data_IF_936636456064
#
_entry.id   IF_936636456064
#
_cell.length_a   1.000
_cell.length_b   1.000
_cell.length_c   1.000
_cell.angle_alpha   90.00
_cell.angle_beta   90.00
_cell.angle_gamma   90.00
#
_symmetry.space_group_name_H-M   'P 1'
#
loop_
_entity.id
_entity.type
_entity.pdbx_description
1 polymer ?
#
# COMPACT_ATOMS: atom_id res chain seq x y z
N UNK A 1 -2.15 65.42 -21.69
CA UNK A 1 -1.93 64.42 -22.50
C UNK A 1 -2.53 63.14 -21.17
N UNK A 2 -2.96 62.32 -21.31
CA UNK A 2 -3.58 61.15 -20.49
C UNK A 2 -2.86 60.22 -19.95
N UNK A 3 -2.13 59.92 -18.70
CA UNK A 3 -1.08 58.89 -18.61
C UNK A 3 -2.76 58.09 -18.23
N UNK A 4 -2.75 57.14 -19.20
CA UNK A 4 -3.39 55.63 -18.81
C UNK A 4 -2.53 54.45 -18.78
N UNK A 5 -2.25 54.78 -17.16
CA UNK A 5 -1.27 53.15 -16.45
C UNK A 5 -2.32 51.98 -16.52
N UNK A 6 -1.98 51.49 -16.95
CA UNK A 6 -3.36 50.24 -17.02
C UNK A 6 -3.00 49.70 -15.90
N UNK A 7 -4.48 49.13 -15.28
CA UNK A 7 -4.35 49.01 -13.97
C UNK A 7 -3.84 47.43 -14.24
N UNK A 8 -2.56 47.26 -13.39
CA UNK A 8 -2.14 45.85 -13.22
C UNK A 8 -3.77 45.14 -12.25
N UNK A 9 -4.01 44.29 -13.22
CA UNK A 9 -5.08 43.48 -12.55
C UNK A 9 -4.26 42.49 -11.01
N UNK A 10 -4.49 42.97 -9.90
CA UNK A 10 -3.90 42.57 -8.72
C UNK A 10 -4.51 40.54 -8.75
N UNK A 11 -3.14 39.97 -8.53
CA UNK A 11 -3.77 38.19 -8.23
C UNK A 11 -4.41 38.56 -6.70
N UNK A 12 -4.71 40.07 -6.12
CA UNK A 12 -5.55 40.33 -4.62
C UNK A 12 -7.30 40.18 -4.81
N UNK A 13 -7.93 40.00 -6.57
CA UNK A 13 -8.61 39.77 -6.65
C UNK A 13 -9.60 38.46 -6.49
N UNK A 14 -8.98 37.71 -6.04
CA UNK A 14 -9.53 36.30 -5.54
C UNK A 14 -9.91 36.17 -4.28
N UNK A 15 -11.19 36.16 -3.84
CA UNK A 15 -11.19 35.46 -2.43
C UNK A 15 -10.61 34.63 -1.82
N UNK A 16 -10.35 34.58 -0.87
CA UNK A 16 -9.51 33.86 -0.06
C UNK A 16 -10.27 32.32 -0.02
N UNK A 17 -11.69 32.20 0.44
CA UNK A 17 -12.27 30.73 0.04
C UNK A 17 -12.42 30.26 -1.12
N UNK A 18 -12.44 31.12 -2.26
CA UNK A 18 -12.41 30.52 -3.85
C UNK A 18 -10.91 29.68 -3.68
N UNK A 19 -9.88 30.59 -3.79
CA UNK A 19 -8.51 30.30 -3.47
C UNK A 19 -8.14 29.05 -2.54
N UNK A 20 -8.51 29.30 -1.70
CA UNK A 20 -8.18 27.91 -0.40
C UNK A 20 -9.25 26.36 -1.58
N UNK A 21 -10.61 26.66 -2.04
CA UNK A 21 -11.15 25.52 -3.11
C UNK A 21 -10.34 25.53 -4.15
N UNK A 22 -9.96 25.88 -4.78
CA UNK A 22 -8.78 26.10 -6.07
C UNK A 22 -7.75 25.04 -5.53
N UNK A 23 -7.06 25.20 -4.34
CA UNK A 23 -6.00 24.68 -4.18
C UNK A 23 -6.15 23.14 -3.13
N UNK A 24 -7.24 23.37 -2.82
CA UNK A 24 -8.26 21.92 -2.28
C UNK A 24 -7.72 20.69 -3.00
N UNK A 25 -8.13 20.78 -4.46
CA UNK A 25 -8.27 19.97 -5.70
C UNK A 25 -6.84 19.69 -6.21
N UNK A 26 -5.63 20.51 -5.63
CA UNK A 26 -4.46 20.36 -6.27
C UNK A 26 -3.69 19.11 -6.27
N UNK A 27 -2.88 18.49 -6.66
CA UNK A 27 -2.15 17.49 -6.14
C UNK A 27 -1.32 17.94 -5.58
N UNK A 28 -0.72 16.97 -4.22
CA UNK A 28 0.34 17.49 -3.05
C UNK A 28 1.51 18.21 -3.92
N UNK A 29 1.91 17.51 -4.64
CA UNK A 29 3.54 18.18 -5.73
C UNK A 29 3.38 19.63 -5.96
N UNK A 30 2.15 19.86 -6.30
CA UNK A 30 2.05 21.57 -6.59
C UNK A 30 1.82 21.90 -5.53
N UNK A 31 1.06 21.95 -4.41
CA UNK A 31 0.81 22.78 -2.87
C UNK A 31 2.13 23.10 -2.77
N UNK A 32 3.25 21.70 -2.50
CA UNK A 32 4.27 22.07 -2.05
C UNK A 32 4.78 23.54 -2.92
N UNK A 33 5.00 23.50 -4.07
CA UNK A 33 5.56 23.99 -5.05
C UNK A 33 4.73 25.60 -4.90
N UNK A 34 3.53 25.45 -4.59
CA UNK A 34 2.87 26.79 -4.18
C UNK A 34 3.29 27.57 -2.77
N UNK A 35 3.61 26.89 -1.88
CA UNK A 35 3.87 26.63 -0.77
C UNK A 35 5.75 27.55 -0.12
N UNK A 36 6.13 27.74 -1.44
CA UNK A 36 7.25 28.39 -1.61
C UNK A 36 7.48 29.95 -2.30
N UNK A 37 6.32 29.97 -3.16
CA UNK A 37 5.99 30.88 -3.76
C UNK A 37 6.27 32.27 -2.19
N UNK A 38 5.46 32.59 -1.40
CA UNK A 38 5.12 33.44 -0.50
C UNK A 38 4.76 32.56 1.01
N UNK A 39 5.19 33.39 1.81
CA UNK A 39 4.91 33.36 3.25
C UNK A 39 2.81 33.14 3.15
N UNK A 40 2.06 34.05 2.62
CA UNK A 40 0.62 34.01 2.88
C UNK A 40 0.50 32.84 1.72
N UNK A 41 0.91 32.09 0.81
CA UNK A 41 0.58 31.06 -0.13
C UNK A 41 0.64 29.56 0.72
N UNK A 42 1.80 29.94 1.68
CA UNK A 42 2.39 29.18 2.95
C UNK A 42 1.24 28.63 3.68
N UNK A 43 0.64 30.23 3.98
CA UNK A 43 -0.38 30.01 5.40
C UNK A 43 -1.61 29.25 4.53
N UNK A 44 -2.14 29.80 3.41
CA UNK A 44 -3.15 29.25 3.36
C UNK A 44 -3.17 27.60 3.27
N UNK A 45 -2.42 27.09 2.23
CA UNK A 45 -1.68 25.95 2.26
C UNK A 45 -2.01 24.83 3.27
N UNK A 46 -1.38 25.25 4.84
CA UNK A 46 -1.19 24.98 5.84
C UNK A 46 -2.39 24.91 7.07
N UNK A 47 -3.33 26.08 6.21
CA UNK A 47 -4.77 26.17 6.83
C UNK A 47 -6.05 25.27 6.29
N UNK A 48 -5.59 24.31 5.02
CA UNK A 48 -6.58 23.68 4.47
C UNK A 48 -6.77 22.94 4.92
N UNK A 49 -7.83 22.42 5.23
CA UNK A 49 -8.76 20.99 6.10
C UNK A 49 -7.94 19.99 5.30
N UNK A 50 -7.75 18.70 6.10
CA UNK A 50 -7.42 17.12 6.06
C UNK A 50 -8.46 17.01 4.50
N UNK A 51 -8.01 17.02 3.10
CA UNK A 51 -8.36 16.35 1.82
C UNK A 51 -8.55 15.56 1.40
N UNK A 52 -9.53 14.23 1.74
CA UNK A 52 -9.07 12.64 1.39
C UNK A 52 -8.31 12.97 0.19
N UNK A 53 -7.47 12.72 -0.28
CA UNK A 53 -6.96 12.18 -1.61
C UNK A 53 -7.09 10.63 -1.87
N UNK A 54 -6.90 10.48 -3.41
CA UNK A 54 -7.08 9.32 -3.88
C UNK A 54 -5.46 8.10 -3.47
N UNK A 55 -5.88 7.25 -3.12
CA UNK A 55 -4.49 6.90 -2.48
C UNK A 55 -3.30 6.45 -3.36
N UNK A 56 -1.90 6.77 -2.71
CA UNK A 56 -1.01 6.71 -4.06
C UNK A 56 -0.41 5.51 -3.72
N UNK A 57 0.64 5.13 -4.66
CA UNK A 57 1.29 3.82 -4.70
C UNK A 57 2.59 4.06 -4.69
N UNK A 58 3.29 3.12 -3.05
CA UNK A 58 4.93 3.37 -2.99
C UNK A 58 5.32 2.52 -3.42
N UNK A 59 6.58 2.18 -4.02
CA UNK A 59 7.39 1.39 -4.72
C UNK A 59 8.71 1.48 -3.88
N UNK A 60 9.22 0.82 -3.08
CA UNK A 60 10.21 1.27 -2.09
C UNK A 60 11.31 -0.21 -3.23
N UNK A 61 12.15 0.03 -3.68
CA UNK A 61 13.42 -1.12 -4.28
C UNK A 61 14.75 -1.01 -3.57
N UNK A 62 14.91 -2.84 -2.71
CA UNK A 62 15.81 -2.35 -1.97
C UNK A 62 17.22 -3.31 -2.51
N UNK A 63 18.41 -3.21 -2.54
CA UNK A 63 19.53 -3.38 -3.13
C UNK A 63 20.35 -4.21 -2.16
N UNK A 64 19.89 -5.74 -1.53
CA UNK A 64 20.67 -6.55 -0.43
C UNK A 64 22.63 -6.01 -0.23
N UNK A 65 23.25 -5.70 -1.22
CA UNK A 65 24.96 -5.64 -1.72
C UNK A 65 24.93 -4.03 -1.42
N UNK A 66 24.09 -2.86 -2.05
CA UNK A 66 24.47 -1.77 -1.53
C UNK A 66 23.62 -0.94 -1.47
N UNK A 67 23.08 0.04 -0.44
CA UNK A 67 21.99 1.15 -0.17
C UNK A 67 22.36 2.29 -1.03
N UNK A 68 23.30 2.71 -2.02
CA UNK A 68 23.67 3.45 -2.73
C UNK A 68 22.37 3.49 -4.24
N UNK A 69 22.21 2.20 -4.24
CA UNK A 69 21.44 1.35 -5.39
C UNK A 69 20.05 1.42 -4.93
N UNK A 70 19.53 1.65 -4.01
CA UNK A 70 18.09 1.63 -3.43
C UNK A 70 17.74 3.00 -3.97
N UNK A 71 16.24 2.82 -4.33
CA UNK A 71 15.53 3.94 -5.12
C UNK A 71 13.88 3.62 -4.81
N UNK A 72 13.07 5.10 -3.94
CA UNK A 72 11.78 4.73 -3.68
C UNK A 72 10.93 5.50 -4.70
N UNK A 73 9.92 5.41 -4.97
CA UNK A 73 8.85 6.01 -5.88
C UNK A 73 7.85 6.17 -4.98
N UNK A 74 7.05 6.99 -5.60
CA UNK A 74 5.07 7.51 -5.10
C UNK A 74 4.74 7.48 -6.37
N UNK A 75 3.23 7.16 -7.07
CA UNK A 75 2.48 7.32 -7.63
C UNK A 75 1.49 8.49 -7.51
N UNK A 76 1.62 9.51 -7.32
CA UNK A 76 -0.01 10.48 -7.96
C UNK A 76 -1.12 10.05 -9.12
N UNK A 77 -2.13 9.43 -8.15
CA UNK A 77 -3.27 9.13 -8.97
C UNK A 77 -3.54 10.36 -9.52
N UNK A 78 -3.73 11.94 -9.19
CA UNK A 78 -4.24 12.82 -9.42
C UNK A 78 -3.19 13.48 -10.40
N UNK A 79 -1.98 13.83 -10.34
CA UNK A 79 -1.38 13.71 -11.60
C UNK A 79 -1.29 13.14 -12.47
N UNK A 80 -1.54 11.86 -12.18
CA UNK A 80 -0.50 10.75 -13.60
C UNK A 80 0.72 10.66 -13.42
N UNK A 81 1.11 10.53 -12.01
CA UNK A 81 2.82 11.00 -12.55
C UNK A 81 3.72 10.32 -11.55
N UNK A 82 4.72 9.68 -11.40
CA UNK A 82 5.72 9.20 -10.66
C UNK A 82 6.28 10.32 -10.08
N UNK A 83 7.07 10.57 -8.68
CA UNK A 83 7.74 11.61 -8.09
C UNK A 83 8.73 10.21 -7.51
N UNK A 84 9.97 10.97 -7.54
CA UNK A 84 11.03 10.02 -6.68
C UNK A 84 11.46 10.84 -5.14
N UNK A 85 11.50 9.88 -4.75
CA UNK A 85 11.18 9.87 -3.11
C UNK A 85 12.74 10.16 -2.73
N UNK A 86 13.42 10.87 -1.93
CA UNK A 86 14.51 10.98 -1.11
C UNK A 86 14.66 9.19 -0.13
N UNK A 87 15.78 8.29 -0.64
CA UNK A 87 15.61 7.40 -0.07
C UNK A 87 16.00 7.00 1.18
N UNK A 88 15.41 6.57 2.53
CA UNK A 88 15.42 6.77 3.82
C UNK A 88 16.79 6.06 3.95
N UNK A 89 17.19 6.41 4.92
CA UNK A 89 18.62 5.60 5.66
C UNK A 89 17.64 4.63 6.56
N UNK A 90 18.06 3.14 6.22
CA UNK A 90 17.05 2.08 7.03
C UNK A 90 17.79 1.38 7.82
N UNK A 91 17.20 1.00 9.04
CA UNK A 91 17.40 0.68 10.17
C UNK A 91 17.18 -1.17 9.92
N UNK A 92 16.83 -1.53 8.73
CA UNK A 92 16.89 -3.19 8.66
C UNK A 92 16.43 -3.03 7.42
N UNK A 93 16.81 -4.36 6.46
CA UNK A 93 16.19 -4.72 4.94
C UNK A 93 14.65 -5.36 5.18
N UNK A 94 14.39 -5.76 6.62
CA UNK A 94 13.26 -6.75 6.57
C UNK A 94 12.02 -4.97 6.70
N UNK A 95 11.36 -4.70 5.98
CA UNK A 95 10.47 -3.81 5.61
C UNK A 95 9.13 -4.53 5.13
N UNK A 96 8.12 -3.53 5.53
CA UNK A 96 6.24 -3.28 5.54
C UNK A 96 6.38 -2.13 5.22
N UNK A 97 5.63 -1.50 4.52
CA UNK A 97 4.59 -0.10 4.55
C UNK A 97 2.96 -0.70 4.61
N UNK A 98 2.27 0.43 5.59
CA UNK A 98 1.62 0.19 6.12
C UNK A 98 0.66 1.69 6.45
N UNK A 99 -0.44 2.45 5.96
CA UNK A 99 -0.91 3.57 6.61
C UNK A 99 0.01 4.89 6.86
N UNK A 100 0.56 5.16 5.53
CA UNK A 100 1.51 6.07 5.60
C UNK A 100 2.92 6.09 6.09
N UNK A 101 3.35 4.90 6.86
CA UNK A 101 4.41 4.64 7.77
C UNK A 101 5.20 3.58 6.79
N UNK A 102 6.41 3.43 6.96
CA UNK A 102 7.66 2.17 6.97
C UNK A 102 7.91 1.64 8.04
N UNK A 103 7.59 -0.13 8.13
CA UNK A 103 8.17 -0.21 9.53
C UNK A 103 9.18 -1.09 9.22
N UNK A 104 10.19 -1.17 10.03
CA UNK A 104 11.06 -2.35 10.05
C UNK A 104 10.65 -3.70 11.27
N UNK A 105 10.58 -4.19 10.95
CA UNK A 105 10.09 -5.69 11.45
C UNK A 105 11.09 -6.77 12.58
N UNK A 106 12.23 -6.42 11.92
CA UNK A 106 13.33 -7.16 12.15
C UNK A 106 14.51 -6.44 12.12
N UNK A 107 16.08 -6.37 13.16
CA UNK A 107 15.78 -7.30 13.84
C UNK A 107 15.00 -6.93 15.35
N UNK A 108 14.73 -5.11 15.17
CA UNK A 108 13.78 -4.92 16.40
C UNK A 108 13.05 -3.85 15.48
N UNK A 109 12.02 -3.81 16.21
CA UNK A 109 10.88 -3.10 15.56
C UNK A 109 10.64 -1.77 15.96
N UNK A 110 10.55 -0.95 14.61
CA UNK A 110 10.53 0.23 14.37
C UNK A 110 9.86 0.83 13.42
N UNK A 111 9.22 2.53 13.20
CA UNK A 111 8.42 2.81 12.38
C UNK A 111 8.89 4.17 12.20
N UNK A 112 8.39 4.64 11.18
CA UNK A 112 8.99 6.36 10.35
C UNK A 112 8.03 6.49 9.54
N UNK A 113 7.52 7.84 9.74
CA UNK A 113 6.59 8.41 8.24
C UNK A 113 7.19 8.54 7.37
N UNK A 114 6.41 8.14 6.01
CA UNK A 114 6.85 7.91 4.82
C UNK A 114 7.72 9.15 4.20
N UNK A 115 6.97 10.14 4.18
CA UNK A 115 7.06 11.55 3.47
C UNK A 115 8.43 12.45 4.47
N UNK A 116 8.45 12.16 5.90
CA UNK A 116 9.40 13.05 6.76
C UNK A 116 9.74 11.47 7.26
N UNK A 117 11.06 11.21 6.99
CA UNK A 117 11.43 9.98 7.28
C UNK A 117 12.04 10.42 8.98
N UNK A 118 11.97 9.64 10.39
CA UNK A 118 12.25 9.90 11.39
C UNK A 118 11.86 8.67 12.21
N UNK A 119 12.64 7.39 11.78
CA UNK A 119 12.76 6.41 12.70
C UNK A 119 12.36 6.08 14.31
N UNK A 120 11.33 5.78 14.67
CA UNK A 120 10.77 5.35 16.29
C UNK A 120 11.66 4.20 16.62
N UNK A 121 12.19 3.91 17.23
CA UNK A 121 12.29 2.73 17.89
C UNK A 121 11.26 2.34 19.06
N UNK A 122 10.51 1.33 19.32
CA UNK A 122 9.44 0.89 19.77
C UNK A 122 10.27 -0.11 21.20
N UNK A 123 9.79 0.03 22.32
CA UNK A 123 9.94 -0.89 23.27
C UNK A 123 9.76 -2.42 22.22
N UNK A 124 10.73 -3.40 22.84
CA UNK A 124 11.23 -4.75 22.42
C UNK A 124 9.92 -5.81 22.02
N UNK A 125 9.68 -5.91 20.74
CA UNK A 125 8.65 -6.74 19.95
C UNK A 125 9.27 -8.23 21.15
N UNK A 126 8.54 -8.99 21.36
CA UNK A 126 8.57 -10.58 22.08
C UNK A 126 10.01 -11.70 21.00
N UNK A 127 9.15 -11.42 19.98
CA UNK A 127 9.20 -12.37 18.54
C UNK A 127 9.58 -11.24 17.42
N UNK A 128 10.48 -11.04 17.22
CA UNK A 128 11.31 -10.14 15.91
C UNK A 128 10.82 -11.06 14.75
N UNK A 129 10.35 -10.50 13.74
CA UNK A 129 10.08 -11.36 12.41
C UNK A 129 10.45 -10.77 11.53
N UNK A 130 10.59 -11.93 10.16
CA UNK A 130 11.00 -11.36 8.74
C UNK A 130 9.54 -11.67 8.24
N UNK A 131 9.69 -10.58 7.40
CA UNK A 131 8.25 -10.76 6.20
C UNK A 131 7.15 -11.14 6.99
N UNK A 132 6.80 -10.29 8.42
CA UNK A 132 5.30 -9.99 9.11
C UNK A 132 4.06 -9.87 8.21
N UNK A 133 2.88 -9.87 8.12
CA UNK A 133 2.27 -9.04 7.83
C UNK A 133 1.81 -8.34 9.21
N UNK A 134 1.96 -6.63 8.44
CA UNK A 134 1.25 -5.43 9.48
C UNK A 134 0.09 -5.00 9.27
N UNK A 135 -1.10 -4.59 10.30
CA UNK A 135 -2.09 -3.74 10.00
C UNK A 135 -2.02 -2.61 10.74
N UNK A 136 -2.06 -1.39 10.33
CA UNK A 136 -2.32 -0.19 11.47
C UNK A 136 -3.72 0.34 11.64
N UNK A 137 -3.99 0.19 12.93
CA UNK A 137 -5.26 0.46 13.60
C UNK A 137 -5.56 2.01 13.93
N UNK A 138 -5.65 2.77 13.06
CA UNK A 138 -5.36 4.59 13.56
C UNK A 138 -6.17 4.82 14.47
N UNK A 139 -7.82 4.65 14.57
CA UNK A 139 -8.83 4.88 15.53
C UNK A 139 -8.57 4.40 16.95
N UNK A 140 -7.42 3.55 17.18
CA UNK A 140 -7.11 3.14 18.31
C UNK A 140 -5.42 2.75 18.75
N UNK A 141 -4.99 3.41 17.97
CA UNK A 141 -3.01 3.34 17.57
C UNK A 141 -2.61 2.51 18.29
N UNK A 142 -2.82 1.55 17.61
CA UNK A 142 -3.08 0.08 17.81
C UNK A 142 -2.09 -0.77 16.17
N UNK A 143 -1.24 -1.76 16.43
CA UNK A 143 -0.36 -2.25 15.27
C UNK A 143 -0.84 -3.51 15.49
N UNK A 144 -1.04 -4.13 14.66
CA UNK A 144 -0.89 -5.80 14.86
C UNK A 144 0.37 -6.17 13.75
N UNK A 145 1.04 -7.56 14.12
CA UNK A 145 2.06 -8.16 13.75
C UNK A 145 1.25 -9.82 13.72
N UNK A 146 1.12 -10.49 12.64
CA UNK A 146 0.77 -11.64 12.09
C UNK A 146 1.79 -12.86 11.47
N UNK A 147 2.57 -13.77 11.38
CA UNK A 147 3.13 -14.44 10.38
C UNK A 147 3.89 -14.27 10.87
N UNK A 148 5.03 -14.39 9.89
CA UNK A 148 6.09 -14.00 9.41
C UNK A 148 7.17 -15.16 9.98
N UNK A 149 8.68 -14.94 9.58
CA UNK A 149 9.62 -16.20 9.82
C UNK A 149 10.13 -15.76 11.33
N UNK A 150 9.98 -16.32 12.26
CA UNK A 150 11.09 -15.87 13.80
C UNK A 150 12.68 -15.82 13.09
N UNK A 151 13.39 -15.27 13.42
CA UNK A 151 15.05 -15.55 13.51
C UNK A 151 15.40 -15.37 15.16
N UNK A 152 15.87 -16.59 15.08
CA UNK A 152 16.86 -16.48 16.57
C UNK A 152 18.39 -16.60 16.38
N UNK A 153 19.30 -15.78 16.47
CA UNK A 153 20.46 -15.77 15.97
C UNK A 153 20.35 -15.96 14.79
N UNK A 154 19.71 -15.35 13.91
CA UNK A 154 20.01 -15.46 12.63
C UNK A 154 19.46 -17.05 11.80
N UNK A 155 18.89 -17.57 12.56
CA UNK A 155 18.62 -18.99 12.06
C UNK A 155 16.77 -18.65 12.05
N UNK A 156 16.25 -19.57 11.21
CA UNK A 156 14.92 -19.90 11.47
C UNK A 156 14.38 -20.57 12.76
N UNK A 157 13.52 -19.83 13.41
CA UNK A 157 13.25 -20.85 14.55
C UNK A 157 11.95 -22.16 13.87
N UNK A 158 12.00 -23.28 13.94
CA UNK A 158 11.32 -24.15 13.62
C UNK A 158 9.96 -24.96 14.51
N UNK A 159 10.22 -24.28 16.26
CA UNK A 159 8.82 -24.06 16.87
C UNK A 159 8.28 -23.09 16.46
N UNK A 160 7.77 -22.73 16.08
CA UNK A 160 7.02 -21.17 16.22
C UNK A 160 6.12 -21.13 15.76
N UNK A 161 5.14 -20.94 17.12
CA UNK A 161 3.37 -20.78 17.10
C UNK A 161 3.09 -19.90 16.49
N UNK A 162 3.78 -18.59 16.25
CA UNK A 162 2.99 -17.13 15.07
C UNK A 162 2.35 -16.82 16.13
N UNK A 163 2.79 -16.37 17.18
CA UNK A 163 1.83 -15.39 18.00
C UNK A 163 1.14 -14.39 17.34
N UNK A 164 0.39 -13.80 17.43
CA UNK A 164 -0.19 -12.43 17.13
C UNK A 164 0.68 -11.60 18.04
N UNK A 165 1.02 -10.20 17.61
CA UNK A 165 1.57 -9.55 18.50
C UNK A 165 0.98 -7.98 17.98
N UNK A 166 0.18 -7.46 19.10
CA UNK A 166 -0.09 -6.38 19.12
C UNK A 166 0.65 -5.34 19.56
N UNK A 167 1.10 -4.25 19.08
CA UNK A 167 1.52 -3.29 19.86
C UNK A 167 0.73 -1.93 20.21
N UNK A 168 0.64 -1.31 21.36
CA UNK A 168 -0.38 0.04 21.59
C UNK A 168 0.96 0.67 21.59
N UNK A 169 0.55 2.05 20.74
CA UNK A 169 1.58 3.03 20.60
C UNK A 169 1.42 4.27 21.33
N UNK A 170 0.30 4.39 22.49
CA UNK A 170 0.33 5.11 23.28
C UNK A 170 0.78 4.33 24.86
N UNK A 171 0.87 3.39 25.04
CA UNK A 171 1.69 2.81 26.31
C UNK A 171 2.92 2.12 26.27
N UNK A 172 3.51 2.29 24.27
CA UNK A 172 4.95 1.92 24.11
C UNK A 172 5.18 0.00 24.41
N UNK A 173 3.56 -0.36 24.39
CA UNK A 173 3.82 -1.90 24.89
C UNK A 173 3.45 -2.80 23.99
N UNK A 174 3.64 -3.90 24.20
CA UNK A 174 3.69 -5.53 23.56
C UNK A 174 2.83 -6.46 24.01
N UNK A 175 1.72 -6.78 23.54
CA UNK A 175 0.59 -7.92 23.60
C UNK A 175 0.55 -8.98 22.60
N UNK A 176 0.70 -10.23 23.85
CA UNK A 176 0.11 -11.34 22.95
C UNK A 176 -0.60 -12.02 23.17
N UNK A 177 -1.07 -11.99 21.58
CA UNK A 177 -2.67 -12.67 21.21
C UNK A 177 -2.60 -14.20 20.55
N UNK A 178 -4.06 -14.41 20.85
CA UNK A 178 -4.10 -16.17 19.75
C UNK A 178 -3.51 -15.87 18.68
N UNK A 179 -2.51 -17.51 18.47
CA UNK A 179 -1.80 -17.17 17.16
C UNK A 179 -2.67 -17.71 15.54
N UNK A 180 -2.01 -17.28 14.68
CA UNK A 180 -2.74 -17.66 13.53
C UNK A 180 -2.98 -19.00 13.21
N UNK A 181 -4.50 -19.15 12.72
CA UNK A 181 -4.98 -20.72 13.02
C UNK A 181 -4.67 -21.85 11.83
N UNK A 182 -4.28 -22.65 12.35
CA UNK A 182 -3.14 -23.83 11.50
C UNK A 182 -3.16 -23.87 10.92
N UNK A 183 -4.21 -23.72 9.93
CA UNK A 183 -4.99 -23.79 8.61
C UNK A 183 -4.14 -22.54 7.32
N UNK A 184 -2.99 -22.04 8.11
CA UNK A 184 -2.39 -20.96 7.55
C UNK A 184 -0.99 -21.36 7.96
N UNK A 185 -0.89 -22.51 8.78
CA UNK A 185 0.39 -22.93 8.75
C UNK A 185 1.39 -23.29 7.34
N UNK A 186 1.34 -22.82 6.04
CA UNK A 186 2.53 -23.24 5.03
C UNK A 186 3.31 -22.65 5.10
N UNK A 187 4.78 -23.71 4.65
CA UNK A 187 6.22 -23.92 4.70
C UNK A 187 6.30 -22.88 3.51
N UNK A 188 5.58 -22.12 3.37
CA UNK A 188 5.84 -20.71 2.09
C UNK A 188 5.50 -19.46 2.59
N UNK A 189 6.83 -19.01 3.21
CA UNK A 189 6.68 -17.59 3.91
C UNK A 189 6.22 -16.26 3.19
N UNK A 190 5.71 -17.16 1.87
CA UNK A 190 5.72 -15.42 0.67
C UNK A 190 4.22 -15.51 -0.12
N UNK A 191 3.61 -16.29 1.35
CA UNK A 191 1.85 -16.61 0.22
C UNK A 191 0.83 -15.95 1.31
N UNK A 192 1.09 -15.40 2.26
CA UNK A 192 0.03 -14.74 2.81
C UNK A 192 -0.24 -13.03 2.41
N UNK A 193 -1.27 -12.23 2.64
CA UNK A 193 -1.56 -10.79 2.18
C UNK A 193 -2.96 -11.05 3.08
N UNK A 194 -3.02 -9.26 3.49
CA UNK A 194 -3.82 -8.67 4.47
C UNK A 194 -4.31 -7.63 4.13
N UNK A 195 -5.64 -7.36 4.39
CA UNK A 195 -6.26 -6.11 4.74
C UNK A 195 -6.88 -5.99 6.21
N UNK A 196 -7.27 -4.60 6.01
CA UNK A 196 -7.73 -4.05 7.53
C UNK A 196 -9.06 -3.73 6.87
N UNK A 197 -10.50 -3.77 7.51
CA UNK A 197 -11.53 -4.14 7.05
C UNK A 197 -12.47 -3.60 8.62
N UNK A 198 -13.22 -2.74 8.48
CA UNK A 198 -14.35 -2.66 9.48
C UNK A 198 -13.51 -3.14 11.32
N UNK A 199 -12.34 -2.41 11.46
CA UNK A 199 -11.75 -3.04 12.49
C UNK A 199 -11.51 -4.38 13.20
N UNK A 200 -11.27 -5.16 11.85
CA UNK A 200 -10.80 -6.47 11.76
C UNK A 200 -9.83 -6.57 10.76
N UNK A 201 -8.74 -7.95 11.11
CA UNK A 201 -7.09 -7.82 10.32
C UNK A 201 -7.69 -9.25 9.92
N UNK A 202 -7.77 -9.01 8.26
CA UNK A 202 -8.13 -9.86 7.58
C UNK A 202 -7.09 -10.45 7.11
N UNK A 203 -6.50 -11.83 7.35
CA UNK A 203 -5.43 -13.02 6.85
C UNK A 203 -5.92 -13.65 5.28
N UNK A 204 -5.06 -13.44 4.77
CA UNK A 204 -5.73 -14.77 3.14
C UNK A 204 -4.37 -15.08 2.93
N UNK A 205 -4.62 -16.55 2.36
CA UNK A 205 -3.70 -17.49 1.84
C UNK A 205 -3.67 -17.21 0.49
N UNK A 206 -2.52 -16.49 0.02
CA UNK A 206 -2.51 -16.38 -1.57
C UNK A 206 -2.75 -17.08 -2.76
N UNK A 207 -2.58 -18.87 -2.32
CA UNK A 207 -2.33 -19.92 -3.09
C UNK A 207 -3.74 -21.31 -2.62
N UNK A 208 -3.63 -20.87 -1.21
CA UNK A 208 -4.87 -22.04 -0.97
C UNK A 208 -6.47 -21.12 -0.53
N UNK A 209 -6.56 -20.28 -0.53
CA UNK A 209 -7.38 -19.52 -0.66
C UNK A 209 -8.20 -19.42 0.89
N UNK A 210 -7.75 -19.49 1.87
CA UNK A 210 -8.32 -19.36 2.76
C UNK A 210 -7.77 -17.89 3.47
N UNK A 211 -9.39 -17.67 4.28
CA UNK A 211 -9.03 -16.40 5.06
C UNK A 211 -10.17 -16.97 6.52
N UNK A 212 -9.31 -15.57 7.60
CA UNK A 212 -9.78 -15.50 8.71
C UNK A 212 -9.93 -14.09 8.90
N UNK A 213 -10.19 -13.71 10.00
CA UNK A 213 -9.95 -12.34 10.14
C UNK A 213 -9.59 -12.72 12.32
N UNK A 214 -8.93 -11.66 12.21
CA UNK A 214 -8.91 -11.12 13.90
C UNK A 214 -9.59 -9.85 13.88
N UNK A 215 -10.39 -10.49 15.41
CA UNK A 215 -11.11 -8.94 16.09
C UNK A 215 -10.40 -8.18 17.22
N UNK A 216 -10.01 -6.98 16.84
CA UNK A 216 -9.51 -6.22 18.34
C UNK A 216 -10.04 -6.14 19.18
N UNK A 217 -12.08 -6.51 19.07
CA UNK A 217 -12.59 -6.12 19.96
C UNK A 217 -12.63 -6.94 20.82
N UNK A 218 -12.51 -8.24 20.37
CA UNK A 218 -12.83 -9.68 21.49
C UNK A 218 -11.49 -10.53 20.88
N UNK A 219 -9.92 -9.96 20.52
CA UNK A 219 -8.64 -10.84 20.78
C UNK A 219 -9.07 -11.84 20.37
N UNK A 220 -9.74 -12.37 19.32
CA UNK A 220 -9.98 -13.45 18.73
C UNK A 220 -9.89 -13.81 17.38
N UNK A 221 -10.07 -14.88 16.63
CA UNK A 221 -10.00 -15.04 15.38
C UNK A 221 -11.49 -16.03 15.10
N UNK A 222 -11.97 -15.29 14.04
CA UNK A 222 -12.82 -16.46 13.28
C UNK A 222 -12.46 -17.29 12.87
N UNK A 223 -13.90 -18.38 12.52
CA UNK A 223 -13.02 -19.48 11.75
C UNK A 223 -12.67 -19.25 9.98
N UNK A 224 -12.26 -20.22 9.72
CA UNK A 224 -11.41 -20.42 8.57
C UNK A 224 -12.36 -20.71 7.45
N UNK A 225 -12.39 -19.96 6.40
CA UNK A 225 -13.42 -19.98 5.53
C UNK A 225 -12.44 -19.86 4.29
N UNK A 226 -12.97 -20.53 2.99
CA UNK A 226 -12.47 -20.47 1.72
C UNK A 226 -12.92 -19.33 0.70
N UNK A 227 -12.64 -18.93 0.61
CA UNK A 227 -13.10 -17.71 -0.73
C UNK A 227 -12.15 -17.85 -1.89
N UNK A 228 -12.70 -19.27 -3.00
CA UNK A 228 -11.80 -19.22 -4.00
C UNK A 228 -13.36 -19.15 -5.64
N UNK A 229 -12.55 -17.67 -6.21
CA UNK A 229 -13.22 -17.80 -7.20
C UNK A 229 -13.30 -19.12 -8.19
N UNK A 230 -13.90 -19.49 -9.03
CA UNK A 230 -13.13 -20.13 -10.15
C UNK A 230 -12.34 -19.64 -11.01
N UNK A 231 -11.15 -21.16 -11.48
CA UNK A 231 -10.17 -20.79 -12.07
C UNK A 231 -9.20 -20.34 -11.43
N UNK A 232 -8.89 -19.69 -10.43
CA UNK A 232 -8.84 -18.76 -9.57
C UNK A 232 -6.79 -19.78 -9.23
N UNK A 233 -5.83 -19.25 -9.79
CA UNK A 233 -4.25 -19.57 -9.86
C UNK A 233 -3.60 -18.69 -8.47
N UNK A 234 -4.06 -17.95 -8.30
CA UNK A 234 -3.47 -16.67 -6.90
C UNK A 234 -4.23 -15.15 -6.64
N UNK A 235 -4.69 -15.22 -5.88
CA UNK A 235 -5.27 -13.71 -5.43
C UNK A 235 -4.47 -12.78 -4.07
N UNK A 236 -4.49 -11.30 -4.26
CA UNK A 236 -4.38 -10.74 -3.14
C UNK A 236 -5.09 -9.80 -2.85
N UNK A 237 -5.66 -10.04 -1.19
CA UNK A 237 -6.39 -9.42 -0.47
C UNK A 237 -6.47 -8.29 -0.07
N UNK A 238 -7.15 -7.06 -0.41
CA UNK A 238 -6.96 -5.63 0.03
C UNK A 238 -8.57 -5.09 0.63
N UNK A 239 -8.23 -3.83 0.84
CA UNK A 239 -9.28 -3.39 1.39
C UNK A 239 -9.36 -1.63 0.74
N UNK A 240 -10.53 -1.78 -0.04
CA UNK A 240 -11.15 -1.01 -0.55
C UNK A 240 -12.73 -0.25 -0.04
N UNK A 241 -12.95 1.53 -0.12
CA UNK A 241 -13.81 1.60 0.28
C UNK A 241 -14.55 1.02 1.33
N UNK A 242 -14.43 0.62 2.45
CA UNK A 242 -14.60 -0.18 3.56
C UNK A 242 -14.95 -1.18 2.95
N UNK A 243 -14.36 -2.13 2.13
CA UNK A 243 -15.05 -3.33 1.25
C UNK A 243 -13.68 -4.73 1.32
N UNK A 244 -14.06 -5.62 1.57
CA UNK A 244 -12.73 -6.40 0.96
C UNK A 244 -12.91 -6.59 -0.54
N UNK A 245 -12.09 -6.64 -0.77
CA UNK A 245 -11.63 -6.62 -2.66
C UNK A 245 -10.47 -7.89 -3.16
N UNK A 246 -10.83 -8.55 -3.63
CA UNK A 246 -9.77 -9.70 -4.04
C UNK A 246 -9.99 -9.64 -5.36
N UNK A 247 -8.16 -9.18 -5.69
CA UNK A 247 -7.70 -8.95 -7.04
C UNK A 247 -6.80 -10.44 -6.81
N UNK A 248 -6.70 -11.33 -8.47
CA UNK A 248 -5.88 -12.56 -8.55
C UNK A 248 -6.27 -12.64 -10.45
N UNK A 249 -5.12 -13.59 -10.43
CA UNK A 249 -5.49 -14.14 -11.35
C UNK A 249 -6.07 -15.41 -11.41
N UNK A 250 -6.84 -15.90 -12.71
CA UNK A 250 -7.26 -16.66 -12.99
C UNK A 250 -6.97 -17.50 -14.54
N UNK A 251 -7.20 -18.62 -14.54
CA UNK A 251 -7.13 -19.45 -15.92
C UNK A 251 -8.77 -19.96 -16.48
N UNK A 252 -8.93 -19.78 -17.46
CA UNK A 252 -10.13 -20.29 -17.87
C UNK A 252 -10.26 -20.91 -19.14
N UNK A 253 -11.06 -21.35 -19.95
CA UNK A 253 -10.92 -21.99 -21.01
C UNK A 253 -10.78 -20.54 -22.20
N UNK A 254 -10.89 -19.41 -21.75
CA UNK A 254 -11.04 -18.39 -22.75
C UNK A 254 -9.20 -17.67 -22.13
N UNK A 255 -8.45 -18.06 -21.58
CA UNK A 255 -7.32 -17.85 -21.38
C UNK A 255 -7.20 -17.25 -20.32
N UNK A 256 -5.59 -16.41 -19.50
CA UNK A 256 -5.51 -16.26 -18.91
C UNK A 256 -6.35 -14.43 -18.45
N UNK A 257 -6.58 -14.59 -17.13
CA UNK A 257 -6.91 -13.18 -16.87
C UNK A 257 -6.75 -12.57 -15.13
N UNK A 258 -6.64 -11.17 -15.08
CA UNK A 258 -6.45 -11.18 -14.17
C UNK A 258 -7.98 -10.15 -13.33
N UNK A 259 -9.02 -10.71 -12.74
CA UNK A 259 -9.80 -9.92 -12.24
C UNK A 259 -10.27 -9.61 -10.94
N UNK A 260 -10.94 -8.65 -10.37
CA UNK A 260 -11.29 -8.30 -9.33
C UNK A 260 -12.83 -8.72 -8.72
N UNK A 261 -13.21 -8.93 -7.35
CA UNK A 261 -14.10 -9.44 -6.88
C UNK A 261 -14.50 -8.59 -5.42
N UNK A 262 -15.29 -8.12 -5.32
CA UNK A 262 -15.80 -7.44 -4.49
C UNK A 262 -16.15 -8.90 -2.86
N UNK A 263 -15.99 -8.69 -1.84
CA UNK A 263 -16.24 -9.71 -1.17
C UNK A 263 -17.09 -9.36 0.07
N UNK A 264 -18.62 -9.95 0.25
CA UNK A 264 -19.83 -9.43 1.22
C UNK A 264 -18.95 -10.07 2.54
N UNK A 265 -18.54 -9.72 3.90
CA UNK A 265 -17.57 -9.57 4.96
C UNK A 265 -18.48 -10.74 5.81
N UNK A 266 -20.06 -10.72 5.80
CA UNK A 266 -20.84 -11.48 6.60
C UNK A 266 -21.16 -12.89 6.13
N UNK A 267 -21.38 -13.03 5.10
CA UNK A 267 -21.36 -14.57 4.01
C UNK A 267 -19.93 -15.02 3.54
N UNK A 268 -19.05 -14.10 3.42
CA UNK A 268 -17.43 -14.39 2.87
C UNK A 268 -18.01 -14.63 1.29
N UNK A 269 -19.47 -14.08 0.91
CA UNK A 269 -19.43 -14.39 -0.60
C UNK A 269 -18.77 -13.47 -1.43
N UNK A 270 -18.47 -13.71 -2.82
CA UNK A 270 -17.79 -13.17 -4.10
C UNK A 270 -18.42 -12.64 -4.96
N UNK A 271 -18.18 -11.12 -5.30
CA UNK A 271 -18.98 -10.74 -7.02
C UNK A 271 -17.69 -10.43 -7.61
N UNK A 272 -17.70 -10.79 -8.58
CA UNK A 272 -16.48 -10.60 -9.79
C UNK A 272 -17.37 -8.52 -10.46
N UNK A 273 -16.44 -7.39 -10.23
CA UNK A 273 -16.88 -6.34 -10.59
C UNK A 273 -15.66 -5.67 -11.37
N UNK A 274 -14.85 -6.62 -11.44
CA UNK A 274 -13.91 -6.05 -13.08
C UNK A 274 -13.07 -7.31 -13.32
N UNK A 275 -12.48 -6.90 -14.87
CA UNK A 275 -11.86 -7.98 -15.87
C UNK A 275 -10.78 -6.61 -15.99
N UNK A 276 -9.35 -7.27 -16.42
CA UNK A 276 -8.38 -6.44 -16.86
C UNK A 276 -8.39 -6.79 -18.23
N UNK A 277 -8.38 -5.71 -18.80
CA UNK A 277 -8.04 -5.60 -20.45
C UNK A 277 -6.70 -6.66 -20.92
N UNK A 278 -7.02 -7.22 -21.92
CA UNK A 278 -5.88 -8.33 -21.96
C UNK A 278 -4.41 -7.42 -22.50
N UNK A 279 -4.82 -6.61 -23.00
CA UNK A 279 -3.97 -5.71 -23.60
C UNK A 279 -3.10 -5.16 -22.44
N UNK A 280 -3.27 -4.72 -21.45
CA UNK A 280 -2.94 -4.17 -20.17
C UNK A 280 -2.41 -5.39 -19.69
N UNK A 281 -3.04 -6.62 -19.34
CA UNK A 281 -2.28 -7.66 -18.67
C UNK A 281 -1.05 -8.11 -19.26
N UNK A 282 -1.28 -8.40 -20.37
CA UNK A 282 0.12 -8.66 -21.30
C UNK A 282 1.31 -7.74 -21.64
N UNK A 283 0.84 -6.16 -20.96
CA UNK A 283 1.92 -5.11 -21.03
C UNK A 283 2.62 -5.25 -19.81
N UNK A 284 1.87 -5.99 -18.80
CA UNK A 284 2.32 -6.08 -17.90
C UNK A 284 3.98 -6.77 -17.72
N UNK A 285 3.59 -7.64 -18.94
CA UNK A 285 4.76 -8.69 -18.96
C UNK A 285 6.00 -8.48 -19.55
N UNK A 286 5.97 -7.69 -20.71
CA UNK A 286 7.08 -7.36 -21.14
C UNK A 286 8.07 -8.34 -21.89
N UNK A 287 7.59 -8.78 -23.35
CA UNK A 287 8.60 -9.46 -24.17
C UNK A 287 8.50 -10.86 -23.36
N UNK A 288 7.51 -12.09 -22.99
CA UNK A 288 7.70 -13.31 -22.66
C UNK A 288 7.18 -13.87 -23.84
N UNK A 289 7.92 -14.17 -24.70
CA UNK A 289 7.95 -15.60 -25.84
C UNK A 289 8.50 -17.08 -25.00
N UNK A 290 9.21 -16.83 -24.19
CA UNK A 290 10.08 -18.48 -24.26
C UNK A 290 9.29 -19.04 -22.57
N UNK A 291 8.54 -18.07 -21.95
CA UNK A 291 8.28 -18.93 -20.21
C UNK A 291 6.82 -19.71 -20.34
N UNK A 292 7.24 -20.97 -20.06
CA UNK A 292 5.69 -21.60 -19.39
C UNK A 292 4.54 -21.37 -18.70
N UNK A 293 3.66 -21.36 -19.60
CA UNK A 293 1.99 -20.53 -19.59
C UNK A 293 1.84 -19.48 -18.07
N UNK A 294 1.86 -20.58 -17.15
CA UNK A 294 1.35 -20.05 -16.22
C UNK A 294 2.12 -19.26 -14.95
N UNK A 295 3.76 -19.71 -15.12
CA UNK A 295 4.91 -19.48 -14.23
C UNK A 295 5.42 -17.09 -14.29
N UNK A 296 4.92 -17.28 -15.47
CA UNK A 296 5.29 -15.78 -15.59
C UNK A 296 4.27 -14.56 -15.21
N UNK A 297 3.27 -15.11 -14.27
CA UNK A 297 2.28 -14.27 -13.79
C UNK A 297 2.85 -14.27 -12.32
N UNK A 298 3.76 -15.21 -11.86
CA UNK A 298 3.97 -15.27 -10.52
C UNK A 298 4.75 -14.02 -9.84
N UNK A 299 4.95 -12.82 -10.56
CA UNK A 299 5.59 -11.85 -10.07
C UNK A 299 4.57 -10.62 -10.39
N UNK A 300 3.15 -11.14 -10.37
CA UNK A 300 2.66 -9.83 -10.27
C UNK A 300 1.88 -9.62 -8.99
N UNK A 301 1.96 -8.45 -8.24
CA UNK A 301 1.28 -7.91 -7.10
C UNK A 301 0.54 -7.29 -7.07
N UNK A 302 -0.18 -7.60 -6.38
CA UNK A 302 -1.41 -6.44 -6.63
C UNK A 302 -1.68 -5.32 -4.84
N UNK A 303 -1.86 -4.19 -4.78
CA UNK A 303 -2.48 -3.70 -3.60
C UNK A 303 -3.24 -2.72 -3.86
N UNK A 304 -4.32 -2.31 -3.12
CA UNK A 304 -5.19 -1.68 -3.17
C UNK A 304 -5.93 -0.96 -2.03
N UNK A 305 -6.26 0.51 -2.34
CA UNK A 305 -6.65 1.32 -1.08
C UNK A 305 -7.80 2.28 -1.57
N UNK A 306 -8.33 2.41 -0.83
CA UNK A 306 -9.51 3.78 -1.24
C UNK A 306 -10.31 3.20 -2.30
N UNK A 307 -10.88 3.78 -3.49
CA UNK A 307 -10.82 3.46 -4.47
C UNK A 307 -10.72 3.06 -5.52
N UNK A 308 -8.91 2.81 -5.59
CA UNK A 308 -7.92 2.16 -6.12
C UNK A 308 -7.21 1.04 -6.46
N UNK A 309 -7.15 -0.05 -6.99
CA UNK A 309 -6.09 -0.84 -7.15
C UNK A 309 -5.20 -0.91 -8.39
N UNK A 310 -4.09 -1.10 -7.63
CA UNK A 310 -2.76 -1.08 -8.75
C UNK A 310 -2.28 -2.61 -8.56
N UNK A 311 -2.04 -3.12 -10.06
CA UNK A 311 -1.23 -4.06 -10.33
C UNK A 311 0.09 -3.87 -10.98
N UNK A 312 1.33 -4.63 -10.59
CA UNK A 312 2.22 -3.80 -10.62
C UNK A 312 2.96 -5.60 -11.06
N UNK A 313 3.79 -5.48 -11.90
CA UNK A 313 5.17 -6.38 -11.91
C UNK A 313 6.36 -6.18 -10.80
N UNK A 314 6.76 -7.02 -9.95
CA UNK A 314 7.99 -6.50 -9.17
C UNK A 314 9.40 -7.53 -9.74
N UNK A 315 9.23 -8.02 -11.21
CA UNK A 315 10.27 -8.07 -11.93
C UNK A 315 11.37 -7.08 -11.98
N UNK A 316 12.36 -6.80 -11.55
CA UNK A 316 13.40 -5.88 -12.29
C UNK A 316 13.93 -5.53 -13.81
N UNK A 317 13.75 -6.94 -14.59
CA UNK A 317 13.89 -7.13 -15.79
C UNK A 317 13.01 -6.46 -16.72
N UNK A 318 11.51 -6.49 -16.27
CA UNK A 318 10.71 -5.67 -16.96
C UNK A 318 10.49 -4.12 -16.67
N UNK A 319 11.39 -3.73 -16.05
CA UNK A 319 11.07 -2.09 -15.31
C UNK A 319 10.24 -1.75 -14.26
N UNK A 320 9.00 -3.49 -13.71
CA UNK A 320 8.18 -2.52 -12.87
C UNK A 320 7.13 -1.85 -13.53
N UNK A 321 6.39 -2.06 -14.54
CA UNK A 321 5.08 -1.93 -15.19
C UNK A 321 4.37 -1.74 -14.26
N UNK A 322 2.91 -1.37 -14.54
CA UNK A 322 2.40 -1.13 -13.20
C UNK A 322 0.57 -0.50 -14.08
N UNK A 323 -0.47 -0.54 -13.86
CA UNK A 323 -1.40 -0.11 -14.53
C UNK A 323 -2.51 -0.22 -13.09
N UNK A 324 -3.72 0.77 -12.95
CA UNK A 324 -4.58 0.75 -12.04
C UNK A 324 -6.25 0.84 -12.39
N UNK A 325 -6.98 0.00 -11.40
CA UNK A 325 -8.48 -0.27 -11.56
C UNK A 325 -8.73 0.97 -10.86
N UNK A 326 -9.92 2.01 -11.42
CA UNK A 326 -10.18 2.61 -10.56
C UNK A 326 -11.85 2.26 -10.33
N UNK A 327 -12.34 2.06 -9.08
CA UNK A 327 -13.46 1.45 -8.72
C UNK A 327 -14.77 2.88 -8.40
N UNK A 328 -15.21 2.66 -9.38
CA UNK A 328 -15.83 3.84 -9.32
C UNK A 328 -17.31 3.93 -8.22
N UNK A 329 -17.02 4.85 -7.72
CA UNK A 329 -17.93 4.75 -6.08
C UNK A 329 -19.43 4.80 -6.91
N UNK A 330 -19.98 5.55 -7.62
CA UNK A 330 -21.51 6.18 -7.93
C UNK A 330 -22.18 4.79 -8.84
N UNK A 331 -21.26 4.28 -9.71
CA UNK A 331 -21.97 4.10 -11.02
C UNK A 331 -21.58 2.04 -10.96
N UNK A 332 -20.51 1.74 -10.01
CA UNK A 332 -20.17 0.63 -9.38
C UNK A 332 -18.84 0.32 -10.75
N UNK A 333 -18.91 1.04 -12.22
CA UNK A 333 -18.03 0.56 -13.01
C UNK A 333 -16.74 0.79 -12.58
N UNK A 334 -15.78 -0.27 -12.57
CA UNK A 334 -14.39 -0.15 -12.82
C UNK A 334 -13.76 0.12 -14.20
N UNK A 335 -13.00 1.02 -13.94
CA UNK A 335 -11.96 1.73 -15.33
C UNK A 335 -10.45 1.18 -14.52
N UNK A 336 -10.05 0.50 -15.83
CA UNK A 336 -8.41 0.30 -15.91
C UNK A 336 -7.53 1.46 -16.72
N UNK A 337 -6.42 1.47 -16.01
CA UNK A 337 -5.73 2.33 -17.64
C UNK A 337 -4.49 1.75 -16.48
N UNK A 338 -3.28 2.30 -17.93
CA UNK A 338 -1.50 1.48 -17.63
C UNK A 338 -1.36 2.77 -16.50
N UNK A 339 -0.37 3.07 -15.91
CA UNK A 339 0.77 3.88 -15.52
C UNK A 339 1.85 4.09 -16.01
N UNK A 340 2.28 5.58 -16.20
CA UNK A 340 3.93 5.75 -16.50
C UNK A 340 4.94 4.78 -16.49
N UNK A 341 5.78 4.75 -16.91
CA UNK A 341 6.83 4.02 -16.78
C UNK A 341 7.60 4.92 -15.33
N UNK A 342 7.99 4.54 -15.04
CA UNK A 342 9.37 4.86 -13.35
C UNK A 342 10.28 6.00 -14.06
N UNK A 343 10.38 7.03 -13.06
CA UNK A 343 11.42 7.92 -13.57
C UNK A 343 13.08 7.51 -13.74
N UNK A 344 13.46 7.41 -15.20
CA UNK A 344 14.73 7.30 -14.97
C UNK A 344 16.07 8.02 -14.50
N UNK A 345 16.98 7.21 -13.82
CA UNK A 345 17.34 5.51 -14.13
C UNK A 345 16.61 5.03 -13.23
N UNK A 346 16.00 3.74 -13.41
CA UNK A 346 15.85 2.45 -12.35
C UNK A 346 16.95 1.49 -12.40
N UNK A 347 16.81 0.88 -11.53
CA UNK A 347 17.97 -0.04 -10.71
C UNK A 347 17.15 -1.06 -10.86
N UNK A 348 18.05 -2.44 -10.89
CA UNK A 348 17.13 -3.51 -10.90
C UNK A 348 17.20 -4.36 -9.06
N UNK A 349 16.39 -3.89 -8.44
CA UNK A 349 16.14 -4.18 -6.98
C UNK A 349 15.97 -5.72 -6.72
N UNK A 350 16.14 -6.00 -5.77
CA UNK A 350 16.40 -7.65 -4.92
C UNK A 350 15.29 -7.90 -4.52
N UNK A 351 14.73 -7.01 -3.72
CA UNK A 351 13.27 -6.98 -3.02
C UNK A 351 12.35 -5.50 -3.28
N UNK A 352 11.51 -5.63 -3.28
CA UNK A 352 10.61 -4.74 -3.88
C UNK A 352 9.34 -4.71 -2.37
N UNK A 353 9.77 -3.60 -1.73
CA UNK A 353 8.79 -3.26 -1.04
C UNK A 353 7.41 -2.30 -1.29
N UNK A 354 6.09 -2.95 -1.59
CA UNK A 354 5.49 -1.68 -1.92
C UNK A 354 3.84 -2.24 -1.29
N UNK A 355 3.37 -0.76 -1.09
CA UNK A 355 2.18 -0.86 -0.87
C UNK A 355 1.19 0.66 -0.96
N UNK A 356 -0.33 0.64 -0.56
CA UNK A 356 -0.90 1.80 -0.82
C UNK A 356 -1.15 2.65 0.70
N UNK A 357 -1.17 3.71 0.62
CA UNK A 357 -1.87 4.83 1.47
C UNK A 357 -2.18 5.66 0.74
N UNK A 358 -3.06 6.82 1.47
CA UNK A 358 -4.05 7.96 1.22
C UNK A 358 -3.09 9.04 2.14
N UNK A 359 -2.97 10.16 1.78
CA UNK A 359 -1.82 11.01 1.91
C UNK A 359 -2.58 12.19 2.01
N UNK A 360 -2.67 13.15 3.52
CA UNK A 360 -3.52 14.12 3.44
C UNK A 360 -2.39 15.57 3.48
N UNK A 361 -2.95 16.68 3.38
CA UNK A 361 -1.62 17.69 2.87
C UNK A 361 -1.34 17.77 4.40
N UNK A 362 -1.39 17.47 6.06
CA UNK A 362 -1.45 17.23 6.91
C UNK A 362 0.11 16.49 6.91
N UNK A 363 0.25 15.28 6.71
CA UNK A 363 1.12 14.87 6.69
C UNK A 363 2.85 15.34 6.14
N UNK A 364 2.50 16.34 5.00
CA UNK A 364 3.63 17.13 4.39
C UNK A 364 4.04 18.61 5.52
N UNK A 365 2.64 18.99 5.80
CA UNK A 365 2.94 20.52 5.67
C UNK A 365 2.99 20.80 7.39
N UNK A 366 2.17 19.61 8.20
CA UNK A 366 1.89 19.75 9.72
C UNK A 366 3.52 19.11 10.10
N UNK A 367 4.17 19.50 10.91
CA UNK A 367 4.90 18.94 12.07
C UNK A 367 4.43 17.76 12.76
N UNK A 368 4.93 16.48 13.10
CA UNK A 368 4.29 15.55 13.94
C UNK A 368 5.10 16.12 15.34
N UNK A 369 4.24 17.20 15.79
CA UNK A 369 4.81 17.48 17.52
C UNK A 369 3.53 16.52 17.89
N UNK A 370 4.19 14.85 18.41
CA UNK A 370 4.29 13.98 19.27
C UNK A 370 5.15 13.15 19.31
#
# INVERSE_FOLDING_TARGET
>A
MSDTNPECSNLNALNTDVTESILSLLPIPSLVRFSTVSKLWRSIITSLPPSSSSPWLFLFGIHNTSSFHNQSFAFDPLSNSWLRLPFPSLPSLHLVGSDRFLFSTAPRFSFSPILKPNWRLTSPVRFARINPLLGVFPASSKLILVGGVGSIGGLVNIDDRSPVQIYDSTLDSWELCPPLPEAFRSNAHETLSSALCKSRFYVFDVSSCFISSFSLDTYTWSDVQTLRPPGLLFAFLNSCNDALVLGGMCNSDRGFSFNLWRVEEGSMEFSEIAIMPEALLFGLLVDCEDEDDGHRFRTLKCVGSGNLVYVFNEDGHKKYPACVCDIGVENGKCRWRSLPNLPSPVNNFHKLVSFCSTLSISDVFHSDEA
#
